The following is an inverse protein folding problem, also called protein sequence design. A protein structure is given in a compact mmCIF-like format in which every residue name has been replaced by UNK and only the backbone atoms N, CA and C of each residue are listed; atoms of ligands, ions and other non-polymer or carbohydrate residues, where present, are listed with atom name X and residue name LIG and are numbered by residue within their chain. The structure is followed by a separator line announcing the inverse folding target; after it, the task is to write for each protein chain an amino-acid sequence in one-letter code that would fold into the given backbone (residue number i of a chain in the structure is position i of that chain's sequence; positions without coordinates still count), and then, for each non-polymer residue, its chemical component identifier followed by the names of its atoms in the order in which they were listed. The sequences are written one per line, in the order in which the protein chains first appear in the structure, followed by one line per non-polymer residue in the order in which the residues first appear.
data_IF_447528101366
#
_entry.id   IF_447528101366
#
_cell.length_a   1.000
_cell.length_b   1.000
_cell.length_c   1.000
_cell.angle_alpha   90.00
_cell.angle_beta   90.00
_cell.angle_gamma   90.00
#
_symmetry.space_group_name_H-M   'P 1'
#
loop_
_entity.id
_entity.type
_entity.pdbx_description
1 polymer ?
#
# COMPACT_ATOMS: atom_id res chain seq x y z
N UNK A 1 -1.01 4.77 16.44
CA UNK A 1 -2.23 4.81 14.90
C UNK A 1 -1.58 5.89 14.36
N UNK A 2 -0.48 5.36 13.79
CA UNK A 2 0.02 6.44 13.02
C UNK A 2 1.50 5.56 12.11
N UNK A 3 1.20 5.04 11.04
CA UNK A 3 2.34 4.23 10.38
C UNK A 3 2.76 5.21 9.51
N UNK A 4 3.71 4.97 9.34
CA UNK A 4 4.95 5.68 7.87
C UNK A 4 4.27 4.66 6.57
N UNK A 5 4.47 5.31 5.64
CA UNK A 5 4.74 4.61 4.56
C UNK A 5 5.92 3.68 4.44
N UNK A 6 6.06 1.98 4.20
CA UNK A 6 7.74 1.67 3.95
C UNK A 6 8.27 2.43 2.53
N UNK A 7 9.26 2.21 2.74
CA UNK A 7 10.26 3.15 1.80
C UNK A 7 10.56 2.73 0.57
N UNK A 8 10.14 1.66 -0.38
CA UNK A 8 9.88 1.03 -1.23
C UNK A 8 8.46 1.30 -1.83
N UNK A 9 7.53 2.64 -1.44
CA UNK A 9 6.31 2.94 -1.63
C UNK A 9 6.43 4.36 -2.47
N UNK A 10 6.11 4.39 -3.40
CA UNK A 10 5.91 5.69 -4.11
C UNK A 10 4.02 5.96 -3.92
N UNK A 11 3.43 7.34 -4.11
CA UNK A 11 2.03 8.16 -4.25
C UNK A 11 2.81 9.01 -5.35
N UNK A 12 1.78 8.86 -6.74
CA UNK A 12 1.66 9.19 -7.45
C UNK A 12 0.02 9.50 -7.86
N UNK A 13 -0.53 10.75 -8.51
CA UNK A 13 -1.63 10.66 -8.60
C UNK A 13 -2.63 10.06 -8.20
N UNK A 14 -2.69 10.19 -7.18
CA UNK A 14 -3.48 9.18 -5.69
C UNK A 14 -4.00 8.00 -6.01
N UNK A 15 -2.93 7.11 -6.43
CA UNK A 15 -2.14 5.78 -6.68
C UNK A 15 -0.97 5.65 -6.31
N UNK A 16 -0.88 4.28 -5.19
CA UNK A 16 0.44 4.27 -4.37
C UNK A 16 0.91 3.11 -5.25
N UNK A 17 2.35 2.86 -5.44
CA UNK A 17 2.59 2.04 -6.37
C UNK A 17 4.01 1.55 -5.16
N UNK A 18 4.08 0.12 -5.46
CA UNK A 18 5.01 -0.48 -4.84
C UNK A 18 6.09 -0.45 -6.06
N UNK A 19 7.46 -0.28 -5.14
CA UNK A 19 8.68 -0.32 -6.12
C UNK A 19 9.40 -1.54 -5.59
N UNK A 20 10.59 -1.84 -6.88
CA UNK A 20 11.41 -2.97 -6.79
C UNK A 20 10.65 -4.46 -6.13
N UNK A 21 11.39 -4.88 -5.49
CA UNK A 21 10.63 -6.49 -5.12
C UNK A 21 9.72 -5.91 -4.16
N UNK A 22 8.44 -7.11 -4.09
CA UNK A 22 7.69 -6.96 -2.79
C UNK A 22 8.23 -7.76 -1.94
N UNK A 23 8.13 -7.92 -0.39
CA UNK A 23 8.58 -8.25 0.72
C UNK A 23 7.71 -7.99 1.72
N UNK A 24 8.02 -8.89 2.44
CA UNK A 24 6.77 -9.11 3.67
C UNK A 24 6.87 -7.47 4.81
N UNK A 25 7.81 -6.93 4.74
CA UNK A 25 7.77 -5.38 5.18
C UNK A 25 6.59 -4.56 4.56
N UNK A 26 6.11 -4.77 4.05
CA UNK A 26 5.13 -4.00 2.99
C UNK A 26 3.48 -4.78 3.26
N UNK A 27 3.67 -5.27 4.12
CA UNK A 27 2.25 -5.64 4.65
C UNK A 27 1.83 -5.05 5.32
N UNK A 28 0.76 -5.04 5.39
CA UNK A 28 -0.12 -3.85 6.32
C UNK A 28 -1.32 -3.38 5.67
N UNK A 29 -1.99 -2.42 7.43
CA UNK A 29 -3.18 -1.34 6.20
C UNK A 29 -3.11 -0.26 6.18
N UNK A 30 -3.47 -0.37 4.78
CA UNK A 30 -3.42 1.04 4.02
C UNK A 30 -4.47 2.06 3.79
N UNK A 31 -4.44 3.48 4.03
CA UNK A 31 -5.44 4.29 4.26
C UNK A 31 -5.14 5.46 3.11
N UNK A 32 -6.01 5.73 2.52
CA UNK A 32 -5.99 6.82 1.98
C UNK A 32 -7.44 7.87 2.03
N UNK A 33 -7.06 9.49 2.42
CA UNK A 33 -8.09 10.16 2.70
C UNK A 33 -8.03 10.39 1.59
N UNK A 34 -9.19 11.08 0.85
CA UNK A 34 -10.06 11.74 -0.19
C UNK A 34 -10.67 13.36 0.64
N UNK A 35 -9.73 14.40 -0.05
CA UNK A 35 -11.00 15.38 0.23
C UNK A 35 -11.65 16.09 -1.05
N UNK A 36 -12.50 16.56 -0.95
CA UNK A 36 -13.22 17.28 -2.22
C UNK A 36 -13.36 18.91 -1.01
N UNK A 37 -14.76 19.26 -2.17
CA UNK A 37 -14.92 20.91 -1.55
C UNK A 37 -16.36 21.02 -0.57
N UNK A 38 -16.69 19.63 -0.46
CA UNK A 38 -17.94 18.75 0.54
C UNK A 38 -17.40 18.38 1.80
N UNK A 39 -15.52 17.96 1.92
CA UNK A 39 -15.20 17.39 2.93
C UNK A 39 -14.34 15.74 2.56
N UNK A 40 -13.96 15.30 3.75
CA UNK A 40 -13.28 14.39 3.48
C UNK A 40 -13.78 12.97 3.62
N UNK A 41 -13.64 11.98 3.40
CA UNK A 41 -13.56 10.52 3.40
C UNK A 41 -12.09 9.69 3.52
N UNK A 42 -12.06 9.01 4.21
CA UNK A 42 -11.57 7.47 4.33
C UNK A 42 -11.67 6.36 4.13
N UNK A 43 -11.09 6.11 3.12
CA UNK A 43 -10.75 4.06 2.78
C UNK A 43 -9.59 3.59 3.10
N UNK A 44 -10.01 2.13 3.50
CA UNK A 44 -9.12 0.90 3.88
C UNK A 44 -8.64 -0.01 3.05
N UNK A 45 -7.48 0.00 3.21
CA UNK A 45 -7.22 -1.65 2.55
C UNK A 45 -6.31 -2.50 2.76
N UNK A 46 -6.19 -4.19 3.48
CA UNK A 46 -5.62 -4.95 3.86
C UNK A 46 -4.91 -5.57 3.48
N UNK A 47 -3.34 -5.11 3.14
CA UNK A 47 -2.63 -5.87 2.42
C UNK A 47 -1.69 -6.79 2.60
N UNK A 48 -1.92 -8.45 2.23
CA UNK A 48 -1.15 -9.06 2.88
C UNK A 48 0.00 -9.99 1.78
N UNK A 49 1.46 -10.06 1.72
CA UNK A 49 2.02 -10.99 0.88
C UNK A 49 2.16 -12.04 0.74
N UNK A 50 1.60 -12.66 -0.33
CA UNK A 50 2.02 -14.06 -0.45
C UNK A 50 3.15 -14.77 -1.04
N UNK A 51 3.40 -15.41 -0.95
CA UNK A 51 4.88 -16.25 -2.07
C UNK A 51 4.54 -17.13 -2.43
N UNK A 52 4.27 -17.48 -3.44
CA UNK A 52 4.64 -18.40 -4.84
C UNK A 52 5.79 -18.28 -4.65
N UNK A 53 6.43 -20.19 -4.14
CA UNK A 53 7.44 -20.49 -4.84
C UNK A 53 6.85 -21.07 -5.83
N UNK A 54 7.56 -20.36 -7.55
CA UNK A 54 7.28 -20.59 -8.57
C UNK A 54 8.83 -22.12 -8.72
N UNK A 55 8.30 -22.91 -8.33
CA UNK A 55 9.01 -24.48 -8.65
C UNK A 55 9.28 -24.23 -10.29
N UNK A 56 10.85 -23.63 -10.76
CA UNK A 56 11.28 -23.88 -11.92
C UNK A 56 11.76 -25.13 -11.78
N UNK A 57 10.44 -25.98 -12.49
CA UNK A 57 10.89 -26.99 -13.25
C UNK A 57 12.05 -27.04 -14.55
#
# INVERSE_FOLDING_TARGET
LNGSLPSNVEIKNNTLFFKGQVTYDVAGTYVCDATNGIGTRTGSVDVNITGFISRLG
#
